data_IF_410541471095
#
_entry.id   IF_410541471095
#
_cell.length_a   1.000
_cell.length_b   1.000
_cell.length_c   1.000
_cell.angle_alpha   90.00
_cell.angle_beta   90.00
_cell.angle_gamma   90.00
#
_symmetry.space_group_name_H-M   'P 1'
#
loop_
_entity.id
_entity.type
_entity.pdbx_description
1 polymer ?
#
# COMPACT_ATOMS: atom_id res chain seq x y z
N UNK A 1 52.08 -22.19 -50.34
CA UNK A 1 51.68 -23.21 -49.57
C UNK A 1 51.63 -22.84 -48.38
N UNK A 2 50.61 -21.52 -47.40
CA UNK A 2 51.24 -20.84 -46.51
C UNK A 2 50.56 -20.83 -45.93
N UNK A 3 50.83 -21.10 -44.56
CA UNK A 3 50.16 -20.57 -43.24
C UNK A 3 49.19 -22.26 -42.87
N UNK A 4 49.49 -22.74 -42.36
CA UNK A 4 47.96 -23.69 -41.33
C UNK A 4 47.90 -22.43 -40.73
N UNK A 5 46.34 -22.09 -40.95
CA UNK A 5 45.92 -21.34 -39.39
C UNK A 5 45.84 -22.26 -38.32
N UNK A 6 46.24 -22.08 -37.32
CA UNK A 6 46.22 -22.17 -35.84
C UNK A 6 44.55 -21.63 -35.11
N UNK A 7 44.24 -21.97 -34.03
CA UNK A 7 42.44 -22.23 -34.00
C UNK A 7 41.65 -21.66 -34.08
N UNK A 8 40.60 -20.98 -34.22
CA UNK A 8 39.18 -20.23 -34.65
C UNK A 8 38.58 -20.75 -33.10
N UNK A 9 38.49 -21.19 -32.13
CA UNK A 9 37.68 -21.54 -31.07
C UNK A 9 37.89 -21.52 -29.34
N UNK A 10 37.95 -20.20 -29.11
CA UNK A 10 37.84 -20.00 -27.87
C UNK A 10 37.40 -18.70 -27.74
N UNK A 11 36.43 -17.51 -28.32
CA UNK A 11 36.04 -16.45 -27.73
C UNK A 11 34.98 -16.72 -26.16
N UNK A 12 36.37 -16.92 -25.28
CA UNK A 12 35.39 -17.53 -24.23
C UNK A 12 35.23 -15.25 -23.72
N UNK A 13 33.94 -16.01 -23.96
CA UNK A 13 33.26 -14.54 -23.52
C UNK A 13 33.50 -14.44 -21.69
N UNK A 14 34.70 -13.72 -21.80
CA UNK A 14 35.03 -13.69 -20.22
C UNK A 14 34.04 -12.34 -20.29
N UNK A 15 33.13 -12.42 -19.84
CA UNK A 15 32.21 -11.47 -18.75
C UNK A 15 32.88 -10.68 -17.68
N UNK A 16 33.16 -9.99 -17.48
CA UNK A 16 33.64 -9.23 -16.64
C UNK A 16 32.71 -9.30 -15.51
N UNK A 17 32.90 -10.04 -14.57
CA UNK A 17 31.99 -10.24 -13.24
C UNK A 17 31.96 -8.99 -12.51
N UNK A 18 31.62 -8.30 -13.08
CA UNK A 18 31.41 -6.34 -12.69
C UNK A 18 31.11 -6.84 -10.98
N UNK A 19 32.37 -7.19 -10.35
CA UNK A 19 31.78 -7.01 -9.10
C UNK A 19 31.32 -6.24 -8.47
N UNK A 20 31.66 -4.82 -8.67
CA UNK A 20 31.83 -3.30 -8.93
C UNK A 20 29.95 -3.38 -9.21
N UNK A 21 29.53 -3.88 -10.12
CA UNK A 21 27.97 -3.67 -10.52
C UNK A 21 26.82 -4.66 -9.25
N UNK A 22 27.57 -5.34 -9.27
CA UNK A 22 27.05 -6.71 -8.58
C UNK A 22 26.83 -5.92 -7.00
N UNK A 23 28.17 -5.19 -6.54
CA UNK A 23 28.16 -4.41 -5.15
C UNK A 23 27.40 -3.42 -5.50
N UNK A 24 27.27 -3.07 -6.10
CA UNK A 24 26.27 -1.46 -6.06
C UNK A 24 24.81 -2.02 -6.75
N UNK A 25 24.20 -2.09 -6.96
CA UNK A 25 23.03 -3.46 -7.18
C UNK A 25 22.46 -4.00 -5.98
N UNK A 26 23.55 -4.56 -4.91
CA UNK A 26 23.28 -5.03 -3.72
C UNK A 26 22.99 -4.34 -2.71
N UNK A 27 24.33 -3.15 -2.95
CA UNK A 27 24.01 -1.77 -1.85
C UNK A 27 22.97 -1.15 -2.39
N UNK A 28 22.04 -0.97 -3.25
CA UNK A 28 21.32 -0.21 -3.60
C UNK A 28 19.34 -1.09 -2.83
N UNK A 29 19.88 -2.12 -3.27
CA UNK A 29 18.58 -3.23 -2.37
C UNK A 29 18.68 -3.48 -1.37
N UNK A 30 20.12 -3.29 -0.38
CA UNK A 30 19.88 -3.71 0.70
C UNK A 30 19.48 -1.77 1.60
N UNK A 31 19.35 -0.93 0.83
CA UNK A 31 19.26 0.88 1.39
C UNK A 31 17.51 0.58 0.98
N UNK A 32 17.08 0.37 0.00
CA UNK A 32 15.93 0.10 0.07
C UNK A 32 15.13 -0.73 0.36
N UNK A 33 15.66 -1.95 1.20
CA UNK A 33 15.35 -2.71 2.40
C UNK A 33 14.89 -2.30 3.48
N UNK A 34 16.08 -1.38 3.79
CA UNK A 34 16.32 -0.90 5.38
C UNK A 34 15.04 0.15 5.64
N UNK A 35 14.80 0.63 3.98
CA UNK A 35 14.23 2.71 4.08
C UNK A 35 12.60 1.32 4.21
N UNK A 36 12.41 0.69 3.01
CA UNK A 36 11.02 0.02 3.16
C UNK A 36 10.76 -0.54 4.55
N UNK A 37 11.40 -1.32 5.41
CA UNK A 37 11.41 -1.69 6.85
C UNK A 37 11.05 -0.56 7.57
N UNK A 38 11.56 0.68 7.87
CA UNK A 38 11.50 1.83 8.83
C UNK A 38 10.47 2.06 8.36
N UNK A 39 9.78 2.20 7.24
CA UNK A 39 8.48 2.77 6.60
C UNK A 39 7.65 2.27 7.40
N UNK A 40 7.56 0.69 6.92
CA UNK A 40 6.68 -0.36 7.31
C UNK A 40 6.10 -0.37 8.86
N UNK A 41 7.10 0.20 9.81
CA UNK A 41 7.51 0.37 11.46
C UNK A 41 6.65 1.59 11.24
N UNK A 42 7.19 2.77 11.02
CA UNK A 42 6.69 4.07 11.39
C UNK A 42 4.76 4.09 10.66
N UNK A 43 4.35 2.98 10.19
CA UNK A 43 3.03 2.60 9.74
C UNK A 43 2.53 2.42 10.93
N UNK A 44 2.70 1.74 11.76
CA UNK A 44 2.11 1.11 13.63
C UNK A 44 2.26 2.72 13.55
N UNK A 45 2.94 3.53 14.12
CA UNK A 45 3.05 4.60 14.83
C UNK A 45 1.76 5.40 14.95
N UNK A 46 1.09 5.31 13.25
CA UNK A 46 -0.04 6.08 12.98
C UNK A 46 -1.37 5.10 13.36
N UNK A 47 -1.32 3.61 13.92
CA UNK A 47 -2.46 3.17 14.47
C UNK A 47 -2.29 3.09 15.54
N UNK A 48 -1.42 3.27 16.50
CA UNK A 48 -1.23 3.81 17.81
C UNK A 48 -1.69 4.96 18.04
N UNK A 49 -1.02 6.14 17.90
CA UNK A 49 -1.60 7.69 17.51
C UNK A 49 -3.10 7.76 17.29
N UNK A 50 -3.84 7.02 15.94
CA UNK A 50 -4.68 7.17 15.93
C UNK A 50 -5.63 6.63 17.08
N UNK A 51 -5.30 5.22 17.85
CA UNK A 51 -5.92 4.98 18.55
C UNK A 51 -6.10 5.62 19.77
N UNK A 52 -5.22 6.19 20.15
CA UNK A 52 -5.21 7.26 21.26
C UNK A 52 -5.67 8.45 20.80
N UNK A 53 -6.38 9.32 19.85
CA UNK A 53 -7.02 9.96 19.55
C UNK A 53 -8.50 9.15 19.23
N UNK A 54 -8.21 8.07 18.61
CA UNK A 54 -9.94 7.67 19.16
C UNK A 54 -10.65 7.11 20.90
N UNK A 55 -9.35 6.82 21.74
CA UNK A 55 -9.79 6.86 23.01
C UNK A 55 -10.53 8.71 23.57
N UNK A 56 -9.58 8.88 22.98
CA UNK A 56 -9.99 10.76 23.60
C UNK A 56 -10.55 11.31 23.10
N UNK A 57 -11.31 10.84 21.82
CA UNK A 57 -12.78 11.57 21.20
C UNK A 57 -13.58 10.85 21.47
N UNK A 58 -13.87 9.69 21.79
CA UNK A 58 -14.99 8.74 22.34
C UNK A 58 -14.87 9.45 23.77
N UNK A 59 -14.34 9.84 24.81
CA UNK A 59 -14.80 10.56 26.21
C UNK A 59 -15.34 11.50 25.93
N UNK A 60 -14.54 12.97 25.29
CA UNK A 60 -15.26 13.61 25.15
C UNK A 60 -16.53 13.64 24.40
N UNK A 61 -16.91 12.75 23.33
CA UNK A 61 -18.42 12.82 23.10
C UNK A 61 -19.25 12.35 24.33
N UNK A 62 -18.27 11.20 25.21
CA UNK A 62 -19.66 10.72 26.04
C UNK A 62 -19.86 11.41 26.68
N UNK A 63 -18.78 12.25 27.30
CA UNK A 63 -19.11 13.59 28.66
C UNK A 63 -19.90 15.05 27.65
N UNK A 64 -19.44 15.00 26.88
CA UNK A 64 -19.83 16.51 26.33
C UNK A 64 -21.25 16.05 25.98
N UNK A 65 -22.07 14.86 24.89
CA UNK A 65 -22.83 14.65 24.40
C UNK A 65 -23.73 13.85 25.28
N UNK A 66 -23.51 12.50 25.76
CA UNK A 66 -24.45 11.78 26.12
C UNK A 66 -24.60 12.43 27.73
N UNK A 67 -23.87 12.84 28.34
CA UNK A 67 -24.26 13.34 30.14
C UNK A 67 -24.66 14.72 29.74
N UNK A 68 -24.63 16.00 29.06
CA UNK A 68 -25.45 16.71 28.99
C UNK A 68 -26.76 16.22 28.47
N UNK A 69 -27.06 15.30 27.53
CA UNK A 69 -28.49 15.17 27.06
C UNK A 69 -29.29 14.42 28.14
N UNK A 70 -28.30 13.64 29.31
CA UNK A 70 -28.86 12.78 30.38
C UNK A 70 -29.39 13.58 31.22
N UNK A 71 -28.75 15.06 32.10
CA UNK A 71 -29.69 16.30 32.59
C UNK A 71 -30.98 16.38 32.59
N UNK A 72 -31.35 16.64 30.94
CA UNK A 72 -32.99 16.38 30.31
C UNK A 72 -34.06 15.42 31.35
N UNK A 73 -35.09 16.00 31.44
CA UNK A 73 -35.73 14.79 32.40
C UNK A 73 -37.03 14.56 30.81
N UNK A 74 -36.69 15.70 29.83
CA UNK A 74 -37.49 15.06 28.47
C UNK A 74 -36.74 14.10 28.00
N UNK A 75 -38.11 13.39 27.67
CA UNK A 75 -37.80 12.02 27.23
C UNK A 75 -37.11 12.09 25.56
N UNK A 76 -38.07 12.56 24.92
CA UNK A 76 -37.36 13.19 23.49
C UNK A 76 -35.86 13.94 23.18
N UNK A 77 -35.94 14.60 24.62
CA UNK A 77 -34.13 15.54 24.29
C UNK A 77 -33.26 14.01 24.60
N UNK A 78 -33.60 13.27 25.35
CA UNK A 78 -32.84 11.84 25.66
C UNK A 78 -32.67 10.80 24.52
N UNK A 79 -33.79 10.85 23.77
CA UNK A 79 -34.14 9.59 22.44
C UNK A 79 -32.92 10.52 21.31
N UNK A 80 -33.12 11.97 21.11
CA UNK A 80 -32.20 12.66 20.39
C UNK A 80 -30.91 12.67 20.63
N UNK A 81 -30.50 12.35 21.83
CA UNK A 81 -28.80 12.81 22.50
C UNK A 81 -28.68 11.35 21.83
N UNK A 82 -29.04 10.28 22.32
CA UNK A 82 -28.96 9.11 21.69
C UNK A 82 -28.58 8.60 20.50
N UNK A 83 -29.49 9.31 19.43
CA UNK A 83 -29.51 9.16 17.94
C UNK A 83 -28.36 9.92 17.57
N UNK A 84 -27.99 10.89 18.16
CA UNK A 84 -26.76 12.12 17.86
C UNK A 84 -25.50 11.63 18.61
N UNK A 85 -25.65 10.58 19.37
CA UNK A 85 -24.25 10.07 19.73
C UNK A 85 -24.10 8.53 18.90
N UNK A 86 -24.91 7.73 18.32
CA UNK A 86 -24.88 6.82 18.14
C UNK A 86 -24.28 7.19 16.58
N UNK A 87 -24.97 8.21 15.70
CA UNK A 87 -24.37 8.80 14.79
C UNK A 87 -23.11 9.18 14.32
N UNK A 88 -22.88 10.32 15.70
CA UNK A 88 -21.63 10.62 15.46
C UNK A 88 -20.34 9.87 15.90
N UNK A 89 -20.42 8.68 17.01
CA UNK A 89 -19.82 7.40 17.02
C UNK A 89 -19.57 6.43 15.80
N UNK A 90 -20.76 6.16 14.94
CA UNK A 90 -20.57 5.45 13.82
C UNK A 90 -20.17 6.00 12.77
N UNK A 91 -20.52 7.74 12.51
CA UNK A 91 -20.44 8.41 10.90
C UNK A 91 -18.94 9.06 11.53
N UNK A 92 -18.05 9.31 12.41
CA UNK A 92 -16.94 10.56 12.65
C UNK A 92 -16.26 9.03 13.43
N UNK A 93 -16.15 8.83 14.16
CA UNK A 93 -15.58 7.74 14.69
C UNK A 93 -15.09 6.21 13.89
N UNK A 94 -16.10 5.66 13.83
CA UNK A 94 -15.63 4.39 13.19
C UNK A 94 -15.44 4.57 11.82
N UNK A 95 -16.02 5.16 10.72
CA UNK A 95 -15.39 5.43 9.67
C UNK A 95 -14.24 6.26 9.40
N UNK A 96 -13.97 7.21 9.34
CA UNK A 96 -12.24 7.92 9.58
C UNK A 96 -11.78 6.54 10.25
N UNK A 97 -11.30 6.09 11.40
CA UNK A 97 -10.79 4.99 11.66
C UNK A 97 -10.27 3.80 10.76
N UNK A 98 -11.88 3.20 9.70
CA UNK A 98 -11.67 2.69 9.09
C UNK A 98 -11.09 2.52 7.62
N UNK A 99 -11.58 3.76 7.34
CA UNK A 99 -10.51 4.21 6.34
C UNK A 99 -9.13 4.63 6.24
N UNK A 100 -8.85 5.21 7.19
CA UNK A 100 -7.41 4.90 7.57
C UNK A 100 -6.58 3.95 7.64
N UNK A 101 -7.30 3.19 8.38
CA UNK A 101 -6.95 2.03 8.36
C UNK A 101 -6.61 0.55 6.76
N UNK A 102 -7.87 0.75 5.83
CA UNK A 102 -7.73 0.63 4.33
C UNK A 102 -6.99 1.13 3.47
N UNK A 103 -6.36 2.48 3.91
CA UNK A 103 -5.92 3.33 3.22
C UNK A 103 -4.11 2.82 3.66
N UNK A 104 -3.92 2.52 5.26
CA UNK A 104 -2.47 1.53 4.90
C UNK A 104 -2.52 0.42 4.46
N UNK A 105 -3.28 -0.63 4.50
CA UNK A 105 -3.66 -2.02 3.88
C UNK A 105 -3.18 -1.94 2.52
N UNK A 106 -3.76 -0.90 1.59
CA UNK A 106 -3.13 -0.46 0.33
C UNK A 106 -2.02 0.14 0.46
N UNK A 107 -1.22 0.98 0.87
CA UNK A 107 -0.30 1.25 0.85
C UNK A 107 0.73 -0.33 0.95
N UNK A 108 0.79 -0.78 1.65
CA UNK A 108 1.32 -1.89 2.20
C UNK A 108 1.33 -2.93 1.11
N UNK A 109 0.16 -2.92 0.46
CA UNK A 109 -0.13 -3.70 -1.00
C UNK A 109 0.52 -2.85 -2.16
N UNK A 110 0.49 -1.43 -1.99
CA UNK A 110 1.10 -0.84 -3.21
C UNK A 110 2.75 -1.08 -3.31
N UNK A 111 3.28 -0.21 -1.74
CA UNK A 111 4.77 -0.02 -1.42
C UNK A 111 5.59 -1.38 -1.64
N UNK A 112 4.83 -2.47 -0.83
CA UNK A 112 5.14 -3.80 -0.61
C UNK A 112 5.21 -4.96 -1.33
N UNK A 113 4.27 -4.98 -1.84
CA UNK A 113 3.55 -6.38 -2.96
C UNK A 113 4.74 -5.68 -4.66
N UNK A 114 4.19 -4.79 -5.05
CA UNK A 114 5.34 -3.99 -6.31
C UNK A 114 6.80 -3.86 -5.75
N UNK A 115 6.83 -3.10 -4.85
CA UNK A 115 8.56 -3.40 -5.19
C UNK A 115 9.25 -4.71 -4.42
N UNK A 116 8.45 -5.57 -4.19
CA UNK A 116 9.70 -6.85 -3.84
C UNK A 116 9.12 -7.84 -4.73
N UNK A 117 7.92 -7.92 -5.31
CA UNK A 117 7.67 -9.20 -6.06
C UNK A 117 7.37 -8.53 -7.56
N UNK A 118 7.29 -7.35 -7.97
CA UNK A 118 6.86 -6.82 -9.30
C UNK A 118 7.77 -6.51 -9.93
N UNK A 119 8.82 -7.42 -10.57
CA UNK A 119 9.77 -7.11 -11.27
C UNK A 119 9.53 -6.24 -12.74
N UNK A 120 8.31 -5.69 -12.83
CA UNK A 120 8.25 -4.73 -14.09
C UNK A 120 8.26 -5.72 -15.62
N UNK A 121 8.60 -7.36 -15.37
CA UNK A 121 8.64 -8.09 -16.54
C UNK A 121 7.09 -8.88 -16.80
N UNK A 122 6.12 -7.97 -17.57
CA UNK A 122 4.83 -8.69 -17.80
C UNK A 122 4.63 -8.67 -18.92
N UNK A 123 3.68 -9.07 -19.90
CA UNK A 123 3.40 -8.73 -21.22
C UNK A 123 1.67 -8.73 -20.76
N UNK A 124 1.35 -7.68 -21.03
CA UNK A 124 -0.65 -7.52 -20.76
C UNK A 124 -0.99 -8.68 -21.96
N UNK A 125 -1.65 -9.96 -21.67
CA UNK A 125 -2.12 -10.52 -22.51
C UNK A 125 -3.44 -10.49 -23.14
N UNK A 126 -3.14 -9.96 -24.24
CA UNK A 126 -4.55 -9.67 -25.39
C UNK A 126 -4.83 -11.07 -25.98
N UNK A 127 -5.96 -11.66 -25.12
CA UNK A 127 -6.17 -12.95 -25.78
C UNK A 127 -7.38 -12.54 -27.28
N UNK A 128 -6.92 -13.09 -28.34
CA UNK A 128 -7.82 -13.61 -29.43
C UNK A 128 -9.09 -13.13 -29.71
N UNK A 129 -9.49 -11.99 -29.45
CA UNK A 129 -10.83 -11.98 -29.47
C UNK A 129 -11.37 -11.43 -31.12
N UNK A 130 -12.41 -11.91 -31.41
CA UNK A 130 -12.61 -11.77 -32.99
C UNK A 130 -13.58 -10.74 -33.46
N UNK A 131 -13.78 -9.77 -32.02
CA UNK A 131 -14.40 -8.56 -32.35
C UNK A 131 -12.94 -7.45 -32.61
N UNK A 132 -12.13 -7.80 -32.20
CA UNK A 132 -10.37 -6.95 -32.64
C UNK A 132 -10.43 -7.34 -34.33
N UNK A 133 -10.49 -8.29 -34.81
CA UNK A 133 -10.73 -8.41 -36.61
C UNK A 133 -12.18 -7.32 -36.95
N UNK A 134 -12.65 -7.41 -36.42
CA UNK A 134 -13.93 -6.99 -37.36
C UNK A 134 -14.23 -5.25 -37.14
N UNK A 135 -12.85 -4.72 -36.03
CA UNK A 135 -12.66 -3.16 -36.29
C UNK A 135 -11.59 -3.00 -36.61
N UNK A 136 -10.92 -4.02 -37.76
CA UNK A 136 -9.80 -3.53 -38.13
C UNK A 136 -9.84 -3.34 -39.53
N UNK A 137 -11.09 -4.64 -39.88
CA UNK A 137 -11.61 -4.46 -41.69
C UNK A 137 -12.80 -3.97 -41.85
N UNK A 138 -12.90 -2.63 -41.10
CA UNK A 138 -14.16 -1.81 -41.47
C UNK A 138 -13.89 -1.00 -42.66
N UNK A 139 -14.43 -1.06 -43.81
CA UNK A 139 -15.00 -1.27 -44.61
C UNK A 139 -16.32 -0.14 -44.35
#
# INVERSE_FOLDING_TARGET
MDNEEEPDSAREHKEEFNFSEVFVHQMIHSIEFVLGAVSNTASYLRLWALSLAHSELSTVLYEKALLFFWGYDNLIARLMGMSLFAFGTVGILLMMETLSAFLHALRLHWVEFQNKFYHGDGYKFKPFSFESLAHDDGC
#
